data_IF_002629488446
#
_entry.id   IF_002629488446
#
_cell.length_a   1.000
_cell.length_b   1.000
_cell.length_c   1.000
_cell.angle_alpha   90.00
_cell.angle_beta   90.00
_cell.angle_gamma   90.00
#
_symmetry.space_group_name_H-M   'P 1'
#
loop_
_entity.id
_entity.type
_entity.pdbx_description
1 polymer ?
#
# COMPACT_ATOMS: atom_id res chain seq x y z
N UNK A 1 7.88 -6.69 8.90
CA UNK A 1 7.55 -6.57 7.68
C UNK A 1 6.42 -5.19 7.80
N UNK A 2 6.39 -3.91 7.25
CA UNK A 2 5.68 -2.77 7.29
C UNK A 2 4.44 -2.98 6.83
N UNK A 3 3.49 -2.29 7.05
CA UNK A 3 1.88 -1.81 6.35
C UNK A 3 1.72 -1.63 5.36
N UNK A 4 0.94 -2.07 4.67
CA UNK A 4 0.66 -1.49 3.41
C UNK A 4 -1.07 -1.26 3.62
N UNK A 5 -1.81 -0.31 3.32
CA UNK A 5 -2.60 -0.43 3.60
C UNK A 5 -4.07 0.26 1.93
N UNK A 6 -4.77 -0.43 1.61
CA UNK A 6 -5.70 0.34 0.69
C UNK A 6 -7.45 0.38 0.80
N UNK A 7 -7.59 1.77 0.27
CA UNK A 7 -9.26 1.78 0.40
C UNK A 7 -10.20 2.10 -0.70
N UNK A 8 -10.85 1.67 -1.63
CA UNK A 8 -12.19 2.07 -2.53
C UNK A 8 -13.27 2.44 -1.87
N UNK A 9 -13.22 3.79 -2.07
CA UNK A 9 -14.17 4.51 -1.93
C UNK A 9 -15.27 4.96 -2.57
N UNK A 10 -14.81 4.26 -3.94
CA UNK A 10 -15.88 4.42 -5.23
C UNK A 10 -15.53 5.57 -6.06
N UNK A 11 -15.37 6.74 -5.38
CA UNK A 11 -14.73 8.07 -6.12
C UNK A 11 -13.63 8.66 -6.19
N UNK A 12 -12.89 7.47 -5.02
CA UNK A 12 -11.47 7.67 -4.91
C UNK A 12 -10.89 6.47 -4.13
N UNK A 13 -9.83 6.48 -4.44
CA UNK A 13 -8.54 5.24 -3.50
C UNK A 13 -7.70 5.65 -2.33
N UNK A 14 -7.97 4.96 -1.83
CA UNK A 14 -6.67 5.67 -1.11
C UNK A 14 -5.75 4.64 -0.67
N UNK A 15 -4.44 4.70 -1.14
CA UNK A 15 -3.13 4.06 -0.68
C UNK A 15 -2.06 4.55 0.58
N UNK A 16 -2.02 3.62 1.61
CA UNK A 16 -0.62 4.00 2.52
C UNK A 16 -0.34 3.50 2.81
N UNK A 17 0.55 3.20 3.46
CA UNK A 17 1.83 2.61 4.26
C UNK A 17 2.95 3.53 5.29
N UNK A 18 3.00 2.88 6.70
CA UNK A 18 4.35 3.32 7.25
C UNK A 18 5.42 3.65 6.60
N UNK A 19 6.29 4.25 6.73
CA UNK A 19 7.83 4.99 5.98
C UNK A 19 8.87 4.32 7.20
N UNK A 20 8.73 3.08 7.31
CA UNK A 20 10.36 2.63 7.73
C UNK A 20 10.22 1.44 7.00
N UNK A 21 11.80 1.50 6.70
CA UNK A 21 12.58 0.35 5.80
C UNK A 21 13.54 -0.48 6.82
N UNK A 22 13.80 -1.36 6.82
CA UNK A 22 14.25 -2.30 7.59
C UNK A 22 15.65 -2.86 6.17
N UNK A 23 16.59 -2.42 7.20
CA UNK A 23 17.71 -2.63 6.09
C UNK A 23 18.61 -4.02 6.98
N UNK A 24 18.75 -5.08 6.84
CA UNK A 24 19.84 -6.22 7.38
C UNK A 24 21.33 -6.08 6.79
N UNK A 25 21.97 -5.00 7.68
CA UNK A 25 23.51 -5.02 7.30
C UNK A 25 23.98 -5.41 8.58
N UNK A 26 24.44 -6.59 8.33
CA UNK A 26 25.44 -6.82 9.74
C UNK A 26 24.34 -7.75 10.42
N UNK A 27 24.73 -7.51 11.99
CA UNK A 27 24.16 -8.42 12.75
C UNK A 27 22.67 -7.60 13.60
N UNK A 28 22.55 -6.57 13.31
CA UNK A 28 21.55 -5.76 13.79
C UNK A 28 20.58 -5.20 12.61
N UNK A 29 19.21 -5.18 12.69
CA UNK A 29 18.78 -4.29 11.74
C UNK A 29 18.75 -2.59 12.20
N UNK A 30 18.95 -2.35 10.88
CA UNK A 30 19.07 -0.65 10.87
C UNK A 30 17.42 -0.18 9.89
N UNK A 31 17.24 1.09 10.88
CA UNK A 31 15.67 1.40 10.65
C UNK A 31 15.97 2.60 9.79
N UNK A 32 15.50 3.18 8.98
CA UNK A 32 15.11 4.44 7.75
C UNK A 32 13.37 4.51 8.03
N UNK A 33 13.29 5.62 7.90
CA UNK A 33 11.73 6.55 8.16
C UNK A 33 11.02 7.24 6.88
N UNK A 34 12.34 7.69 6.39
CA UNK A 34 12.44 8.81 5.32
C UNK A 34 11.97 8.02 3.97
N UNK A 35 11.37 6.60 3.78
CA UNK A 35 11.54 5.70 2.15
C UNK A 35 9.96 6.13 2.35
N UNK A 36 10.17 6.85 1.03
CA UNK A 36 8.77 6.71 0.40
C UNK A 36 7.98 5.81 -0.57
N UNK A 37 6.93 5.11 0.09
CA UNK A 37 6.39 3.94 -0.02
C UNK A 37 4.95 4.12 -1.06
N UNK A 38 4.96 5.13 -1.45
CA UNK A 38 3.70 5.37 -2.54
C UNK A 38 4.01 6.11 -3.89
N UNK A 39 3.99 5.01 -4.84
CA UNK A 39 4.55 5.35 -6.32
C UNK A 39 3.06 5.56 -7.28
N UNK A 40 3.83 6.79 -7.95
CA UNK A 40 2.63 6.79 -9.15
C UNK A 40 3.36 6.20 -10.33
N UNK A 41 2.08 5.40 -10.56
CA UNK A 41 2.29 4.72 -11.91
C UNK A 41 1.59 5.23 -13.11
N UNK A 42 1.65 4.60 -14.71
CA UNK A 42 1.30 5.01 -15.47
C UNK A 42 -0.58 4.33 -15.47
N UNK A 43 -0.67 3.39 -14.59
CA UNK A 43 -2.10 2.69 -14.28
C UNK A 43 -2.44 3.75 -13.05
N UNK A 44 -2.07 4.18 -12.24
CA UNK A 44 -2.76 4.68 -10.94
C UNK A 44 -1.63 5.31 -9.85
N UNK A 45 -1.48 3.96 -8.58
CA UNK A 45 -1.17 4.42 -7.70
C UNK A 45 -0.44 3.04 -7.30
N UNK A 46 0.68 2.61 -6.68
CA UNK A 46 1.10 1.72 -6.29
C UNK A 46 1.68 1.48 -4.69
N UNK A 47 1.66 1.12 -3.48
CA UNK A 47 2.17 0.61 -2.16
C UNK A 47 2.75 -0.80 -2.39
N UNK A 48 3.45 -1.09 -1.32
CA UNK A 48 3.78 -2.38 -0.91
C UNK A 48 4.64 -2.49 0.28
N UNK A 49 4.58 -3.81 0.99
CA UNK A 49 4.97 -4.44 2.37
C UNK A 49 5.59 -5.31 2.11
N UNK A 50 7.12 -5.65 2.34
CA UNK A 50 7.78 -6.50 2.61
C UNK A 50 9.50 -6.17 2.11
N UNK A 51 9.90 -7.35 1.16
CA UNK A 51 11.68 -6.52 1.07
C UNK A 51 11.57 -5.95 -0.10
N UNK A 52 12.56 -4.69 0.58
CA UNK A 52 12.56 -3.60 -0.28
C UNK A 52 13.02 -3.51 -1.85
N UNK A 53 14.33 -4.72 -1.92
CA UNK A 53 14.61 -5.12 -2.86
C UNK A 53 13.76 -5.15 -4.05
N UNK A 54 13.15 -6.09 -3.99
CA UNK A 54 11.81 -6.92 -4.57
C UNK A 54 10.77 -5.62 -4.95
N UNK A 55 10.15 -4.55 -4.25
CA UNK A 55 10.05 -3.54 -3.69
C UNK A 55 10.34 -2.93 -5.09
N UNK A 56 11.52 -1.88 -4.58
CA UNK A 56 12.04 -1.05 -5.80
C UNK A 56 12.38 -1.66 -6.95
N UNK A 57 12.32 -2.45 -7.44
CA UNK A 57 12.74 -3.11 -8.64
C UNK A 57 11.06 -3.20 -9.49
N UNK A 58 10.14 -3.92 -8.90
CA UNK A 58 9.08 -3.14 -9.09
C UNK A 58 8.42 -2.18 -9.69
N UNK A 59 8.30 -0.70 -8.41
CA UNK A 59 8.11 0.39 -8.55
C UNK A 59 8.84 1.15 -9.30
N UNK A 60 10.53 0.89 -9.99
CA UNK A 60 10.83 1.36 -10.84
C UNK A 60 10.95 1.29 -12.06
N UNK A 61 10.34 -0.47 -12.24
CA UNK A 61 9.59 -0.97 -13.39
C UNK A 61 8.51 -0.20 -14.02
N UNK A 62 7.65 -0.21 -12.67
CA UNK A 62 6.30 0.41 -13.01
C UNK A 62 6.18 1.36 -13.36
N UNK A 63 7.44 2.80 -12.97
CA UNK A 63 7.75 4.09 -13.55
C UNK A 63 7.78 4.47 -14.60
N UNK A 64 8.28 2.93 -15.43
CA UNK A 64 8.72 3.22 -16.90
C UNK A 64 8.37 2.73 -17.88
N UNK A 65 8.14 1.64 -17.50
CA UNK A 65 7.08 0.89 -18.84
C UNK A 65 5.59 0.92 -18.17
N UNK A 66 5.02 1.25 -19.76
CA UNK A 66 4.01 1.05 -20.03
C UNK A 66 2.88 -0.11 -19.65
N UNK A 67 2.44 0.06 -18.47
CA UNK A 67 1.27 -0.93 -18.20
C UNK A 67 -0.18 -0.45 -18.42
N UNK A 68 -0.35 -1.08 -19.29
CA UNK A 68 -1.41 -0.87 -20.43
C UNK A 68 -2.93 -2.15 -19.64
N UNK A 69 -2.43 -3.12 -18.52
CA UNK A 69 -3.65 -3.55 -18.18
C UNK A 69 -3.00 -4.52 -16.55
N UNK A 70 -3.61 -4.75 -15.77
CA UNK A 70 -2.94 -5.16 -14.67
C UNK A 70 -2.61 -6.49 -14.40
N UNK A 71 -2.47 -7.36 -15.92
CA UNK A 71 -2.18 -9.05 -16.29
C UNK A 71 -0.60 -8.43 -16.45
N UNK A 72 -0.16 -7.38 -16.92
CA UNK A 72 1.00 -6.68 -17.41
C UNK A 72 2.19 -6.33 -15.64
N UNK A 73 1.23 -5.38 -15.49
CA UNK A 73 1.72 -5.49 -13.74
C UNK A 73 2.11 -6.81 -13.19
N UNK A 74 0.86 -7.89 -13.11
CA UNK A 74 1.05 -8.80 -12.04
C UNK A 74 2.61 -9.49 -13.16
N UNK A 75 2.72 -9.80 -14.53
CA UNK A 75 3.82 -10.25 -15.23
C UNK A 75 5.12 -9.52 -14.52
N UNK A 76 4.83 -8.24 -14.60
CA UNK A 76 6.24 -7.30 -13.73
C UNK A 76 6.75 -8.07 -12.45
N UNK A 77 5.02 -8.22 -11.31
CA UNK A 77 6.07 -8.49 -10.32
C UNK A 77 6.38 -9.82 -10.35
N UNK A 78 5.65 -10.98 -10.72
CA UNK A 78 6.01 -12.18 -10.74
C UNK A 78 7.44 -12.31 -11.26
N UNK A 79 7.72 -11.50 -12.54
CA UNK A 79 9.14 -11.50 -12.72
C UNK A 79 10.09 -11.27 -11.92
N UNK A 80 9.81 -10.21 -11.87
CA UNK A 80 10.72 -9.66 -10.88
C UNK A 80 10.97 -10.39 -9.19
N UNK A 81 9.99 -11.37 -8.47
CA UNK A 81 10.28 -12.11 -7.89
C UNK A 81 11.30 -13.56 -8.29
N UNK A 82 11.51 -13.86 -9.82
CA UNK A 82 12.21 -15.07 -9.78
C UNK A 82 13.24 -14.27 -10.01
N UNK A 83 13.64 -12.92 -10.55
CA UNK A 83 14.86 -12.82 -10.85
C UNK A 83 15.64 -12.05 -9.08
N UNK A 84 14.67 -11.53 -8.52
CA UNK A 84 15.29 -11.47 -7.39
C UNK A 84 15.99 -12.56 -6.48
N UNK A 85 14.87 -13.53 -6.54
CA UNK A 85 15.26 -14.88 -6.07
C UNK A 85 16.75 -15.38 -6.58
N UNK A 86 16.92 -15.30 -7.83
CA UNK A 86 17.81 -15.98 -8.62
C UNK A 86 19.36 -14.85 -7.86
N UNK A 87 18.96 -14.21 -7.56
CA UNK A 87 20.08 -12.83 -7.01
C UNK A 87 20.40 -13.03 -5.77
N UNK A 88 19.14 -13.09 -5.23
CA UNK A 88 19.74 -13.19 -3.46
C UNK A 88 19.78 -14.89 -3.05
N UNK A 89 19.71 -15.80 -3.86
CA UNK A 89 19.84 -16.87 -3.98
C UNK A 89 20.39 -17.50 -2.66
N UNK A 90 21.53 -17.01 -1.91
CA UNK A 90 22.48 -17.58 -0.78
C UNK A 90 21.88 -16.88 0.49
N UNK A 91 21.35 -15.90 0.06
CA UNK A 91 20.58 -15.88 1.47
C UNK A 91 19.42 -16.71 2.10
N UNK A 92 19.82 -16.97 3.29
CA UNK A 92 18.66 -17.96 3.84
C UNK A 92 17.00 -17.84 4.14
N UNK A 93 16.90 -16.15 4.07
CA UNK A 93 15.46 -16.12 4.48
C UNK A 93 15.25 -15.81 2.78
N UNK A 94 15.43 -15.45 2.14
CA UNK A 94 15.47 -15.09 0.16
C UNK A 94 13.94 -15.24 0.30
N UNK A 95 13.39 -16.46 0.33
CA UNK A 95 12.18 -17.18 -0.01
C UNK A 95 11.08 -16.35 0.65
N UNK A 96 11.41 -17.04 2.34
CA UNK A 96 10.36 -16.14 3.31
C UNK A 96 10.06 -14.59 2.90
N UNK A 97 11.58 -13.82 2.47
CA UNK A 97 10.79 -12.37 2.20
C UNK A 97 10.11 -12.16 1.02
N UNK A 98 10.51 -13.02 0.20
CA UNK A 98 9.62 -12.69 -1.53
C UNK A 98 8.29 -12.91 -0.97
N UNK A 99 7.96 -14.31 -0.41
CA UNK A 99 6.79 -15.06 -0.80
C UNK A 99 5.81 -13.74 0.60
N UNK A 100 6.10 -13.07 1.43
CA UNK A 100 5.59 -12.59 2.59
C UNK A 100 5.60 -10.80 1.98
N UNK A 101 6.24 -10.77 0.89
CA UNK A 101 6.04 -9.60 0.34
C UNK A 101 4.69 -9.26 -0.94
N UNK A 102 4.32 -8.15 -0.40
CA UNK A 102 3.04 -7.77 -1.45
C UNK A 102 3.00 -6.33 -1.82
N UNK A 103 2.06 -6.15 -2.59
CA UNK A 103 1.83 -4.82 -2.73
C UNK A 103 -0.07 -4.65 -2.98
N UNK A 104 -0.36 -3.35 -3.20
CA UNK A 104 -1.48 -3.09 -3.24
C UNK A 104 -1.87 -1.70 -4.93
N UNK A 105 -1.88 -1.64 -4.89
CA UNK A 105 -2.80 -0.86 -6.48
C UNK A 105 -4.16 -0.28 -6.90
N UNK A 106 -3.86 0.71 -7.30
CA UNK A 106 -5.16 1.20 -7.47
C UNK A 106 -5.15 1.81 -9.28
N UNK A 107 -5.87 1.55 -9.83
CA UNK A 107 -5.95 1.86 -11.83
C UNK A 107 -7.47 1.99 -12.06
N UNK A 108 -7.67 2.84 -13.19
CA UNK A 108 -9.00 2.88 -13.52
C UNK A 108 -8.69 1.91 -14.95
N UNK A 109 -10.16 0.85 -14.63
CA UNK A 109 -10.70 -0.30 -15.94
C UNK A 109 -11.83 0.09 -16.57
N UNK A 110 -11.91 -0.36 -17.70
CA UNK A 110 -13.43 0.05 -18.25
C UNK A 110 -14.74 -1.08 -17.99
N UNK A 111 -15.50 -0.85 -17.35
CA UNK A 111 -16.49 -1.83 -16.98
C UNK A 111 -17.60 -1.60 -17.66
N UNK A 112 -18.61 -2.14 -18.67
CA UNK A 112 -19.86 -1.36 -19.01
C UNK A 112 -20.06 -0.15 -19.46
N UNK A 113 -18.62 -0.20 -20.43
CA UNK A 113 -18.63 1.29 -20.98
C UNK A 113 -18.15 2.45 -20.12
N UNK A 114 -18.04 2.45 -18.69
CA UNK A 114 -17.87 3.06 -17.79
C UNK A 114 -16.12 2.88 -17.43
N UNK A 115 -15.30 3.93 -17.16
CA UNK A 115 -13.98 3.70 -16.43
C UNK A 115 -14.27 3.84 -15.21
N UNK A 116 -14.21 2.13 -14.51
CA UNK A 116 -14.08 2.27 -12.90
C UNK A 116 -13.36 2.59 -12.34
N UNK A 117 -12.68 3.04 -11.30
CA UNK A 117 -11.88 3.39 -9.93
C UNK A 117 -12.02 1.83 -9.47
N UNK A 118 -10.59 0.99 -9.51
CA UNK A 118 -10.41 -0.45 -8.78
C UNK A 118 -9.06 -0.02 -8.12
N UNK A 119 -9.41 -1.23 -6.84
CA UNK A 119 -8.60 -1.96 -6.13
C UNK A 119 -8.07 -2.74 -6.09
N UNK A 120 -7.21 -3.24 -6.24
CA UNK A 120 -6.20 -4.37 -5.70
C UNK A 120 -5.39 -4.83 -5.20
N UNK A 121 -5.02 -5.91 -4.77
CA UNK A 121 -3.94 -6.39 -3.89
C UNK A 121 -3.16 -7.80 -4.64
N UNK A 122 -1.74 -7.85 -4.71
CA UNK A 122 -1.00 -9.10 -4.94
C UNK A 122 -0.59 -9.30 -3.28
N UNK A 123 -0.68 -10.19 -2.86
CA UNK A 123 0.88 -10.60 -2.01
C UNK A 123 0.30 -13.01 -2.48
N UNK A 124 0.98 -13.16 -1.90
CA UNK A 124 0.80 -14.55 -2.00
C UNK A 124 0.13 -15.88 -0.95
N UNK A 125 -0.13 -14.91 -0.24
CA UNK A 125 -1.00 -15.40 0.83
C UNK A 125 -2.75 -15.29 0.31
N UNK A 126 -2.96 -14.48 -0.39
CA UNK A 126 -4.03 -14.13 -1.11
C UNK A 126 -4.35 -14.72 -2.60
N UNK A 127 -3.40 -15.10 -2.78
CA UNK A 127 -3.28 -15.61 -4.22
C UNK A 127 -1.57 -15.89 -4.54
N UNK A 128 -1.28 -17.17 -5.50
CA UNK A 128 -0.36 -17.56 -5.80
C UNK A 128 -0.17 -16.93 -7.29
N UNK A 129 -1.16 -16.99 -7.95
CA UNK A 129 -1.75 -16.36 -9.61
C UNK A 129 -2.24 -15.46 -10.30
N UNK A 130 -2.82 -14.97 -8.90
CA UNK A 130 -3.93 -13.84 -9.40
C UNK A 130 -3.54 -12.66 -8.28
N UNK A 131 -4.09 -11.14 -8.68
CA UNK A 131 -4.45 -10.13 -7.55
C UNK A 131 -6.03 -10.83 -7.72
N UNK A 132 -6.11 -9.97 -5.69
CA UNK A 132 -7.55 -9.54 -5.28
C UNK A 132 -7.92 -8.88 -5.74
N UNK A 133 -9.30 -8.22 -6.08
CA UNK A 133 -9.93 -7.16 -6.21
C UNK A 133 -10.63 -7.14 -5.19
N UNK A 134 -10.57 -5.48 -4.57
CA UNK A 134 -11.31 -5.06 -3.62
C UNK A 134 -12.55 -4.08 -3.80
N UNK A 135 -13.68 -4.71 -3.52
CA UNK A 135 -15.08 -3.50 -3.19
C UNK A 135 -14.75 -2.50 -3.09
N UNK A 136 -16.15 -1.27 -2.98
CA UNK A 136 -16.27 0.01 -2.07
C UNK A 136 -16.49 -0.37 -0.91
N UNK A 137 -15.84 0.01 0.33
CA UNK A 137 -15.43 0.03 1.27
C UNK A 137 -14.79 -1.12 2.04
N UNK A 138 -14.57 -1.77 1.25
CA UNK A 138 -13.82 -3.37 1.30
C UNK A 138 -12.18 -2.44 1.50
N UNK A 139 -11.40 -2.76 2.62
CA UNK A 139 -9.95 -2.64 2.30
C UNK A 139 -9.12 -3.43 1.98
N UNK A 140 -8.15 -3.45 1.79
CA UNK A 140 -6.84 -4.10 0.98
C UNK A 140 -5.63 -3.89 2.39
N UNK A 141 -5.94 -4.57 3.39
CA UNK A 141 -4.35 -4.75 4.00
C UNK A 141 -2.93 -5.67 4.08
N UNK A 142 -2.12 -5.12 3.71
CA UNK A 142 -0.78 -6.23 4.06
C UNK A 142 -0.61 -6.24 5.54
N UNK A 143 -0.47 -6.97 6.08
CA UNK A 143 -0.15 -6.75 7.63
C UNK A 143 1.59 -7.39 7.98
N UNK A 144 1.69 -6.22 9.07
CA UNK A 144 3.31 -6.89 9.51
C UNK A 144 3.27 -8.24 9.97
N UNK A 145 4.47 -8.84 9.51
CA UNK A 145 4.74 -10.19 10.11
C UNK A 145 4.94 -10.58 11.55
N UNK A 146 4.62 -9.68 12.45
CA UNK A 146 5.01 -9.54 13.75
C UNK A 146 3.58 -9.42 14.31
N UNK A 147 2.29 -9.68 13.37
CA UNK A 147 1.07 -10.22 14.06
C UNK A 147 0.70 -11.35 14.03
N UNK A 148 0.05 -11.89 15.02
CA UNK A 148 -0.61 -13.18 15.45
C UNK A 148 -1.90 -13.23 14.24
N UNK A 149 -2.13 -13.92 14.19
CA UNK A 149 -3.57 -14.03 13.14
C UNK A 149 -4.73 -13.84 14.17
N UNK A 150 -5.12 -14.07 15.27
CA UNK A 150 -6.03 -13.19 16.43
C UNK A 150 -6.13 -11.90 16.27
N UNK A 151 -4.60 -11.32 16.28
CA UNK A 151 -4.63 -9.83 16.19
C UNK A 151 -4.75 -9.40 14.82
N UNK A 152 -4.68 -9.80 13.78
CA UNK A 152 -4.93 -9.42 12.16
C UNK A 152 -6.90 -9.54 12.04
N UNK A 153 -7.52 -10.69 12.89
CA UNK A 153 -8.52 -11.02 12.70
C UNK A 153 -9.55 -9.71 13.57
N UNK A 154 -9.04 -9.13 14.56
CA UNK A 154 -9.69 -8.23 15.67
C UNK A 154 -9.02 -7.10 14.81
N UNK A 155 -8.40 -6.70 14.04
CA UNK A 155 -7.91 -5.23 13.11
C UNK A 155 -8.73 -4.93 11.82
N UNK A 156 -9.50 -6.06 11.55
CA UNK A 156 -10.19 -5.48 10.40
C UNK A 156 -11.50 -5.66 10.23
N UNK A 157 -12.27 -5.83 11.21
CA UNK A 157 -13.69 -5.51 11.53
C UNK A 157 -13.83 -4.19 12.00
N UNK A 158 -13.05 -3.83 12.95
CA UNK A 158 -12.23 -2.47 13.65
C UNK A 158 -12.00 -1.13 12.64
N UNK A 159 -11.26 -1.45 11.66
CA UNK A 159 -11.04 -0.46 10.15
C UNK A 159 -12.42 -0.31 9.99
N UNK A 160 -13.18 -1.37 9.29
CA UNK A 160 -14.00 -1.65 8.18
C UNK A 160 -15.31 -0.58 8.17
N UNK A 161 -15.76 -0.95 9.87
CA UNK A 161 -16.71 -0.06 10.64
C UNK A 161 -16.77 1.40 10.52
N UNK A 162 -15.42 2.08 10.88
CA UNK A 162 -14.87 3.12 10.84
C UNK A 162 -15.12 3.88 9.00
N UNK A 163 -14.90 2.97 8.08
CA UNK A 163 -14.41 3.50 6.99
C UNK A 163 -16.03 4.24 6.22
N UNK A 164 -15.45 5.48 5.86
CA UNK A 164 -16.49 6.56 5.42
C UNK A 164 -16.13 6.44 3.90
N UNK A 165 -17.53 6.38 3.06
CA UNK A 165 -17.71 6.56 1.36
C UNK A 165 -18.60 7.75 1.30
N UNK A 166 -17.98 8.56 0.33
CA UNK A 166 -18.84 9.63 0.27
C UNK A 166 -19.85 9.25 -0.56
N UNK A 167 -20.99 10.38 -0.51
CA UNK A 167 -22.05 9.65 -1.34
C UNK A 167 -21.67 10.36 -2.65
N UNK A 168 -21.56 11.57 -2.56
CA UNK A 168 -21.43 12.59 -4.25
C UNK A 168 -19.45 13.22 -3.71
N UNK A 169 -19.67 13.82 -4.86
CA UNK A 169 -18.26 14.75 -5.03
C UNK A 169 -17.99 16.15 -3.89
N UNK A 170 -18.87 16.49 -3.12
CA UNK A 170 -18.03 17.35 -2.32
C UNK A 170 -18.40 16.69 -0.70
N UNK A 171 -18.40 15.09 -0.50
CA UNK A 171 -17.88 14.96 0.38
C UNK A 171 -16.77 14.20 0.54
N UNK A 172 -16.50 14.23 -0.27
CA UNK A 172 -14.68 13.95 -0.83
C UNK A 172 -13.90 14.31 0.08
N UNK A 173 -13.45 15.14 -0.13
CA UNK A 173 -12.59 16.39 1.19
C UNK A 173 -12.90 15.35 2.01
N UNK A 174 -14.11 15.47 2.91
CA UNK A 174 -13.84 15.22 4.80
C UNK A 174 -14.46 13.78 4.42
N UNK A 175 -14.41 13.28 3.92
CA UNK A 175 -14.06 11.47 3.70
C UNK A 175 -12.70 10.93 2.93
N UNK A 176 -11.98 11.55 2.72
CA UNK A 176 -10.17 11.25 2.78
C UNK A 176 -10.18 11.67 4.09
N UNK A 177 -10.00 12.75 4.49
CA UNK A 177 -9.45 13.50 5.96
C UNK A 177 -9.80 12.28 7.07
N UNK A 178 -10.91 12.14 7.25
CA UNK A 178 -11.62 11.08 7.91
C UNK A 178 -10.99 9.14 7.77
N UNK A 179 -10.44 8.96 6.42
CA UNK A 179 -10.69 7.87 6.35
C UNK A 179 -8.89 7.75 6.64
N UNK A 180 -8.11 8.54 6.29
CA UNK A 180 -6.88 9.35 6.23
C UNK A 180 -6.45 9.34 7.89
N UNK A 181 -7.49 9.66 8.60
CA UNK A 181 -7.31 9.84 10.37
C UNK A 181 -7.61 8.26 10.97
N UNK A 182 -8.23 7.37 10.58
CA UNK A 182 -8.32 6.00 10.60
C UNK A 182 -7.06 5.29 10.73
N UNK A 183 -6.43 5.29 9.12
CA UNK A 183 -5.32 4.88 8.85
C UNK A 183 -4.13 5.33 9.73
N UNK A 184 -3.96 6.66 10.30
CA UNK A 184 -2.93 7.22 10.82
C UNK A 184 -3.14 6.31 12.48
N UNK A 185 -4.54 6.35 12.82
CA UNK A 185 -4.56 5.90 14.26
C UNK A 185 -4.39 4.54 14.04
N UNK A 186 -4.77 3.32 13.26
CA UNK A 186 -4.18 2.05 13.26
C UNK A 186 -2.52 2.02 13.48
N UNK A 187 -1.74 2.70 12.50
CA UNK A 187 -0.64 2.78 12.74
C UNK A 187 0.00 3.37 13.44
N UNK A 188 -0.54 4.15 14.20
CA UNK A 188 0.18 4.35 15.65
C UNK A 188 -0.23 3.64 16.68
N UNK A 189 -1.44 2.69 16.62
CA UNK A 189 -1.65 1.53 17.55
C UNK A 189 -0.82 0.54 17.17
N UNK A 190 -0.21 0.13 16.09
CA UNK A 190 0.42 -1.01 16.16
C UNK A 190 2.46 -0.40 16.45
N UNK A 191 2.63 0.88 15.77
CA UNK A 191 3.98 1.06 15.88
C UNK A 191 4.74 0.63 17.28
N UNK A 192 4.18 0.64 18.26
CA UNK A 192 4.33 0.12 19.62
C UNK A 192 4.81 -1.52 19.77
N UNK A 193 4.27 -2.12 18.94
CA UNK A 193 4.00 -3.69 19.22
C UNK A 193 4.90 -4.38 18.03
N UNK A 194 5.04 -3.38 16.76
CA UNK A 194 5.40 -3.61 15.76
C UNK A 194 6.87 -3.19 15.54
N UNK A 195 7.70 -3.71 15.56
CA UNK A 195 9.32 -3.00 15.25
C UNK A 195 9.41 -2.36 14.33
N UNK A 196 8.95 -2.98 12.74
CA UNK A 196 8.72 -2.58 11.25
C UNK A 196 8.25 -1.45 10.52
N UNK A 197 7.39 -0.76 12.10
CA UNK A 197 6.41 0.38 11.84
C UNK A 197 6.75 1.61 12.48
N UNK A 198 6.92 2.80 11.54
CA UNK A 198 7.27 3.85 12.14
C UNK A 198 6.18 4.62 12.61
N UNK A 199 5.75 5.82 13.31
CA UNK A 199 4.88 6.73 13.45
C UNK A 199 4.77 7.73 12.32
N UNK A 200 5.63 7.35 11.01
CA UNK A 200 5.66 8.38 10.02
C UNK A 200 4.72 7.03 8.36
N UNK A 201 4.21 8.20 8.38
CA UNK A 201 3.31 7.55 6.68
C UNK A 201 3.34 8.42 5.45
N UNK A 202 2.72 7.71 4.67
CA UNK A 202 2.40 8.68 3.38
C UNK A 202 1.41 7.67 2.84
N UNK A 203 0.33 9.47 2.19
CA UNK A 203 -0.63 8.77 1.79
C UNK A 203 -0.59 8.76 0.74
N UNK A 204 -1.26 8.79 -0.50
CA UNK A 204 -1.74 8.76 -2.00
C UNK A 204 -3.02 8.96 -2.69
N UNK A 205 -3.39 9.48 -2.97
CA UNK A 205 -4.94 9.27 -3.45
C UNK A 205 -5.53 9.32 -5.30
N UNK A 206 -5.99 8.48 -5.41
CA UNK A 206 -6.11 8.34 -6.87
C UNK A 206 -7.51 8.62 -6.97
N UNK A 207 -8.38 9.06 -8.26
CA UNK A 207 -9.64 10.02 -8.12
C UNK A 207 -9.79 10.74 -9.45
N UNK A 208 -10.88 10.45 -10.75
CA UNK A 208 -11.13 11.31 -11.64
C UNK A 208 -9.66 11.39 -12.00
N UNK A 209 -9.05 10.38 -12.54
CA UNK A 209 -7.39 10.48 -13.54
C UNK A 209 -6.46 10.95 -13.02
N UNK A 210 -6.56 11.66 -11.91
CA UNK A 210 -5.37 12.69 -11.21
C UNK A 210 -4.78 11.55 -10.16
N UNK A 211 -4.00 11.84 -10.13
CA UNK A 211 -2.88 11.30 -8.61
C UNK A 211 -2.19 12.10 -7.88
N UNK A 212 -3.11 11.87 -6.53
CA UNK A 212 -2.13 12.66 -5.52
C UNK A 212 -1.34 11.61 -4.61
N UNK A 213 0.45 12.13 -4.09
CA UNK A 213 1.04 11.73 -2.90
C UNK A 213 1.11 12.85 -2.24
N UNK A 214 1.02 12.46 -0.87
CA UNK A 214 1.56 13.26 0.35
C UNK A 214 3.02 13.12 0.19
N UNK A 215 3.78 14.73 1.19
CA UNK A 215 4.83 14.13 1.71
C UNK A 215 4.46 13.00 3.30
N UNK A 216 5.95 12.75 3.54
CA UNK A 216 6.11 11.90 4.48
C UNK A 216 5.66 12.71 6.01
N UNK A 217 4.70 12.14 6.64
CA UNK A 217 4.23 13.21 7.93
C UNK A 217 4.12 12.25 9.02
N UNK A 218 4.21 13.26 9.99
CA UNK A 218 4.37 12.44 11.34
C UNK A 218 3.25 12.91 11.93
N UNK A 219 3.00 11.06 12.30
CA UNK A 219 1.41 10.92 13.33
C UNK A 219 2.27 11.42 14.71
N UNK A 220 1.47 12.87 15.16
CA UNK A 220 1.45 13.23 16.51
C UNK A 220 1.21 12.59 17.47
N UNK A 221 1.32 12.16 18.94
CA UNK A 221 1.16 11.17 19.97
C UNK A 221 -0.66 11.35 20.00
N UNK A 222 -1.17 12.48 19.71
CA UNK A 222 -3.03 12.81 19.80
C UNK A 222 -3.50 12.08 18.71
N UNK A 223 -2.80 11.23 17.72
CA UNK A 223 -3.27 11.08 16.17
C UNK A 223 -3.17 12.22 15.59
N UNK A 224 -2.71 13.19 15.61
CA UNK A 224 -3.12 14.47 14.65
C UNK A 224 -1.79 14.44 13.99
N UNK A 225 -2.31 14.90 12.44
CA UNK A 225 -1.33 15.00 11.69
C UNK A 225 -2.08 16.27 10.43
N UNK A 226 -1.31 16.42 9.47
CA UNK A 226 -1.29 17.66 8.12
C UNK A 226 -0.97 16.97 7.37
N UNK A 227 -3.09 16.65 6.53
CA UNK A 227 -2.67 15.80 4.77
C UNK A 227 -2.32 16.75 3.89
N UNK A 228 -1.35 16.64 3.37
CA UNK A 228 -1.19 17.72 2.03
C UNK A 228 -1.07 16.87 0.70
N UNK A 229 -1.64 16.87 0.31
CA UNK A 229 -1.25 16.04 -1.08
C UNK A 229 -1.62 17.01 -2.23
N UNK A 230 0.03 16.12 -2.99
CA UNK A 230 0.52 16.81 -4.39
C UNK A 230 -0.20 16.19 -5.07
N UNK A 231 -0.95 17.07 -6.02
CA UNK A 231 -1.93 16.02 -7.56
C UNK A 231 -0.63 16.45 -8.84
N UNK A 232 -1.40 15.77 -9.39
CA UNK A 232 -0.45 15.86 -10.93
C UNK A 232 -0.88 17.06 -12.02
N UNK A 233 -0.84 17.84 -11.81
CA UNK A 233 -1.36 18.93 -12.95
C UNK A 233 -1.48 17.97 -14.15
N UNK A 234 -2.64 18.47 -14.35
CA UNK A 234 -3.62 18.05 -15.76
C UNK A 234 -2.96 18.99 -16.30
#
# INVERSE_FOLDING_TARGET
MTIAIGINAGLYTILAADTRTTYFLRDSPFHDDDSSKVHKTTMGLITGAGFCPLLDFVNNRLATETIENTNSMLLVIKQARKQIRKRWQHYALIDSAIEQTGWIFSYFSPIDDKLTLRLGAYHQSLSMDNYVLYGVGDPAIIYPSELSHEEVDDIHPNILSRIVIPNNQSEIQSSIQHNATIIAALILALSPRCRSISNRFQIGIHMNGQRGVSKITDIQIDGKFELNITFDNS
#
